data_IF_343980218534
#
_entry.id   IF_343980218534
#
_cell.length_a   1.000
_cell.length_b   1.000
_cell.length_c   1.000
_cell.angle_alpha   90.00
_cell.angle_beta   90.00
_cell.angle_gamma   90.00
#
_symmetry.space_group_name_H-M   'P 1'
#
loop_
_entity.id
_entity.type
_entity.pdbx_description
1 polymer ?
#
# COMPACT_ATOMS: atom_id res chain seq x y z
N UNK A 1 13.48 -15.91 28.45
CA UNK A 1 12.94 -15.54 27.12
C UNK A 1 11.19 -15.75 27.42
N UNK A 2 11.23 -16.38 27.92
CA UNK A 2 9.54 -16.18 28.68
C UNK A 2 9.33 -15.01 29.95
N UNK A 3 10.05 -14.60 30.38
CA UNK A 3 10.51 -13.59 31.07
C UNK A 3 10.44 -11.98 30.43
N UNK A 4 11.07 -11.75 29.88
CA UNK A 4 10.98 -10.74 28.44
C UNK A 4 9.27 -10.81 28.38
N UNK A 5 8.76 -11.51 27.78
CA UNK A 5 7.38 -11.36 27.74
C UNK A 5 6.49 -11.20 28.72
N UNK A 6 6.72 -11.69 29.74
CA UNK A 6 6.30 -11.26 31.01
C UNK A 6 6.06 -10.08 31.57
N UNK A 7 7.12 -9.71 31.52
CA UNK A 7 7.88 -8.33 32.66
C UNK A 7 7.43 -7.01 31.29
N UNK A 8 7.95 -7.40 29.85
CA UNK A 8 7.61 -6.14 29.09
C UNK A 8 6.87 -6.52 27.58
N UNK A 9 5.83 -7.81 27.85
CA UNK A 9 5.25 -8.16 26.85
C UNK A 9 3.55 -6.99 26.79
N UNK A 10 3.63 -6.38 27.83
CA UNK A 10 2.47 -5.00 27.66
C UNK A 10 3.19 -3.70 27.07
N UNK A 11 4.31 -3.73 27.97
CA UNK A 11 5.01 -2.14 27.09
C UNK A 11 5.99 -2.57 25.49
N UNK A 12 6.03 -4.02 25.24
CA UNK A 12 6.03 -4.38 23.42
C UNK A 12 5.08 -4.43 22.73
N UNK A 13 3.58 -4.58 23.23
CA UNK A 13 1.99 -4.90 22.64
C UNK A 13 1.43 -3.68 22.33
N UNK A 14 1.28 -2.52 23.65
CA UNK A 14 0.60 -1.60 23.38
C UNK A 14 1.56 -0.44 23.93
N UNK A 15 2.84 -0.14 23.97
CA UNK A 15 3.64 0.98 24.07
C UNK A 15 3.94 1.06 25.87
N UNK A 16 4.58 2.12 25.64
CA UNK A 16 5.48 2.41 26.90
C UNK A 16 4.52 3.34 27.91
N UNK A 17 3.36 3.84 27.69
CA UNK A 17 2.67 4.59 28.42
C UNK A 17 1.28 3.69 28.86
N UNK A 18 0.96 2.99 29.91
CA UNK A 18 -0.20 2.46 29.88
C UNK A 18 -1.30 3.39 29.99
N UNK A 19 -1.48 4.46 29.93
CA UNK A 19 -3.14 5.78 29.46
C UNK A 19 -2.80 6.50 29.12
N UNK A 20 -1.65 5.96 27.55
CA UNK A 20 -1.15 6.72 26.22
C UNK A 20 -1.51 6.37 25.10
N UNK A 21 -1.46 6.81 24.25
CA UNK A 21 -1.70 6.66 22.73
C UNK A 21 -1.28 4.86 22.31
N UNK A 22 -1.97 4.17 22.05
CA UNK A 22 -1.42 2.75 21.37
C UNK A 22 0.07 3.16 20.67
N UNK A 23 0.70 2.15 21.11
CA UNK A 23 2.04 2.50 20.48
C UNK A 23 2.71 0.57 20.32
N UNK A 24 3.67 0.89 19.72
CA UNK A 24 4.56 -0.73 20.02
C UNK A 24 3.40 -1.79 18.78
N UNK A 25 3.59 -3.01 18.51
CA UNK A 25 3.18 -3.78 18.21
C UNK A 25 1.76 -3.49 17.21
N UNK A 26 0.64 -3.31 18.67
CA UNK A 26 -0.44 -2.77 17.91
C UNK A 26 -0.58 -1.89 16.90
N UNK A 27 0.22 -0.77 17.01
CA UNK A 27 0.24 0.67 16.53
C UNK A 27 0.99 0.16 15.03
N UNK A 28 1.81 -0.74 14.90
CA UNK A 28 2.50 -1.40 13.68
C UNK A 28 1.77 -2.07 12.96
N UNK A 29 0.25 -2.53 13.60
CA UNK A 29 -0.37 -4.11 13.12
C UNK A 29 -1.65 -2.96 12.47
N UNK A 30 -2.30 -1.62 13.43
CA UNK A 30 -2.87 -1.05 12.91
C UNK A 30 -2.48 -0.29 11.54
N UNK A 31 -1.05 0.47 11.45
CA UNK A 31 -0.79 1.84 10.22
C UNK A 31 -0.79 0.33 9.13
N UNK A 32 -0.23 -1.04 9.28
CA UNK A 32 0.11 -2.07 8.27
C UNK A 32 -1.18 -2.20 7.80
N UNK A 33 -2.51 -2.99 8.54
CA UNK A 33 -3.66 -3.37 8.03
C UNK A 33 -4.60 -1.97 7.46
N UNK A 34 -4.31 -0.72 8.08
CA UNK A 34 -5.08 0.48 7.80
C UNK A 34 -4.13 0.85 6.08
N UNK A 35 -2.68 0.79 6.30
CA UNK A 35 -2.67 1.00 4.87
C UNK A 35 -2.87 -0.03 4.13
N UNK A 36 -2.80 -0.73 4.14
CA UNK A 36 -3.09 -2.28 2.74
C UNK A 36 -4.11 -1.53 2.50
N UNK A 37 -5.38 -1.61 3.55
CA UNK A 37 -6.72 -1.83 3.11
C UNK A 37 -7.47 -0.47 2.38
N UNK A 38 -6.60 0.43 2.54
CA UNK A 38 -6.67 1.95 1.93
C UNK A 38 -5.75 1.99 0.84
N UNK A 39 -4.98 1.66 0.49
CA UNK A 39 -3.86 1.33 -0.47
C UNK A 39 -4.49 0.61 -1.76
N UNK A 40 -4.92 -0.72 -1.48
CA UNK A 40 -5.13 -2.07 -2.15
C UNK A 40 -6.39 -1.52 -3.52
N UNK A 41 -7.82 -0.74 -3.20
CA UNK A 41 -8.26 -0.33 -4.28
C UNK A 41 -7.70 0.50 -5.19
N UNK A 42 -6.94 1.47 -4.74
CA UNK A 42 -6.04 2.18 -5.62
C UNK A 42 -5.14 1.79 -6.07
N UNK A 43 -4.49 0.95 -6.09
CA UNK A 43 -3.50 -0.21 -6.47
C UNK A 43 -4.21 -1.17 -7.72
N UNK A 44 -5.35 -1.49 -7.31
CA UNK A 44 -5.98 -1.84 -8.39
C UNK A 44 -6.18 -1.21 -9.66
N UNK A 45 -6.90 0.19 -8.91
CA UNK A 45 -7.22 1.43 -9.82
C UNK A 45 -6.11 1.77 -10.75
N UNK A 46 -5.03 1.46 -10.38
CA UNK A 46 -3.29 2.44 -11.07
C UNK A 46 -3.15 0.94 -11.53
N UNK A 47 -2.93 0.26 -11.25
CA UNK A 47 -2.51 -0.84 -11.91
C UNK A 47 -3.54 -1.53 -13.03
N UNK A 48 -4.77 -1.50 -12.98
CA UNK A 48 -5.57 -1.47 -14.30
C UNK A 48 -5.64 -0.38 -15.16
N UNK A 49 -5.52 0.76 -14.72
CA UNK A 49 -4.87 1.87 -15.45
C UNK A 49 -3.85 1.78 -16.39
N UNK A 50 -3.04 1.00 -15.88
CA UNK A 50 -1.88 1.25 -16.65
C UNK A 50 -1.94 0.18 -18.04
N UNK A 51 -2.10 -0.79 -17.88
CA UNK A 51 -3.36 -1.59 -18.98
C UNK A 51 -3.55 -1.58 -19.39
N UNK A 52 -4.57 -0.14 -19.36
CA UNK A 52 -5.11 0.67 -20.31
C UNK A 52 -5.10 0.47 -22.17
N UNK A 53 -5.61 0.33 -23.08
CA UNK A 53 -5.65 0.90 -24.22
C UNK A 53 -5.50 2.47 -24.45
N UNK A 54 -6.11 3.54 -23.75
CA UNK A 54 -5.84 4.61 -23.61
C UNK A 54 -4.90 5.33 -23.27
N UNK A 55 -3.55 5.81 -23.97
CA UNK A 55 -2.26 6.03 -23.52
C UNK A 55 -2.44 6.97 -22.86
N UNK A 56 -3.30 8.26 -22.86
CA UNK A 56 -3.26 9.41 -21.35
C UNK A 56 -3.45 8.89 -20.08
N UNK A 57 -4.18 7.49 -20.02
CA UNK A 57 -4.39 6.89 -18.81
C UNK A 57 -3.14 6.30 -18.47
N UNK A 58 -3.04 5.19 -19.34
CA UNK A 58 -1.72 4.54 -19.12
C UNK A 58 -0.37 5.38 -18.93
N UNK A 59 -0.38 6.44 -19.23
CA UNK A 59 1.08 7.29 -19.20
C UNK A 59 1.07 7.86 -18.10
N UNK A 60 -0.09 8.55 -17.21
CA UNK A 60 -0.62 9.05 -16.37
C UNK A 60 -0.25 8.15 -15.17
N UNK A 61 -0.76 6.35 -14.81
CA UNK A 61 -0.52 6.05 -13.92
C UNK A 61 0.88 5.36 -14.00
N UNK A 62 1.77 5.67 -15.19
CA UNK A 62 3.16 5.03 -14.91
C UNK A 62 3.83 5.90 -14.41
N UNK A 63 3.51 7.16 -14.66
CA UNK A 63 4.14 8.41 -14.20
C UNK A 63 4.00 8.63 -12.52
N UNK A 64 2.78 8.26 -12.21
CA UNK A 64 2.74 8.28 -10.97
C UNK A 64 3.47 6.87 -10.12
N UNK A 65 3.63 5.71 -10.39
CA UNK A 65 4.22 4.66 -9.79
C UNK A 65 5.72 4.68 -10.35
N UNK A 66 6.16 4.95 -11.49
CA UNK A 66 7.51 5.53 -11.42
C UNK A 66 8.08 6.72 -10.27
N UNK A 67 7.46 7.70 -10.25
CA UNK A 67 7.75 8.87 -9.46
C UNK A 67 8.05 8.19 -7.87
N UNK A 68 6.58 7.85 -7.86
CA UNK A 68 6.53 7.44 -6.25
C UNK A 68 8.09 6.00 -5.84
N UNK A 69 8.04 5.38 -6.76
CA UNK A 69 8.95 4.09 -6.76
C UNK A 69 10.72 5.10 -6.44
N UNK A 70 10.68 5.60 -7.46
CA UNK A 70 11.92 6.17 -7.02
C UNK A 70 12.07 6.93 -6.04
N UNK A 71 11.23 7.56 -5.18
CA UNK A 71 11.52 8.06 -4.13
C UNK A 71 11.63 6.99 -2.58
N UNK A 72 12.55 7.84 -1.81
CA UNK A 72 12.72 6.66 -0.72
C UNK A 72 11.23 6.89 0.59
N UNK A 73 10.36 6.15 1.08
CA UNK A 73 9.62 6.03 1.76
C UNK A 73 10.06 7.30 2.88
N UNK A 74 11.43 6.84 3.47
CA UNK A 74 11.74 7.59 4.40
C UNK A 74 11.47 9.61 3.98
N UNK A 75 12.10 9.86 2.62
CA UNK A 75 11.85 11.00 2.23
C UNK A 75 10.35 11.53 1.62
N UNK A 76 9.22 10.31 1.64
CA UNK A 76 8.54 10.81 1.26
C UNK A 76 7.74 11.32 2.98
N UNK A 77 7.52 10.58 4.21
CA UNK A 77 7.32 10.57 5.21
C UNK A 77 7.58 11.84 5.24
N UNK A 78 9.21 12.41 5.65
CA UNK A 78 9.54 13.68 6.26
C UNK A 78 8.96 15.12 5.30
N UNK A 79 9.39 14.51 3.95
CA UNK A 79 8.75 15.84 2.81
C UNK A 79 6.82 16.15 3.79
N UNK A 80 6.27 14.99 3.23
CA UNK A 80 4.78 15.12 3.93
C UNK A 80 4.88 15.96 5.14
N UNK A 81 5.46 15.40 5.94
CA UNK A 81 5.36 15.74 7.43
C UNK A 81 5.46 17.34 7.81
N UNK A 82 6.63 18.13 6.95
CA UNK A 82 7.25 19.42 7.21
C UNK A 82 6.43 20.46 6.20
N UNK A 83 6.22 19.85 5.11
CA UNK A 83 5.21 20.48 3.24
C UNK A 83 4.05 20.67 3.80
N UNK A 84 3.59 19.78 3.84
CA UNK A 84 1.68 19.65 3.63
C UNK A 84 0.82 20.55 5.15
N UNK A 85 1.81 20.59 6.38
CA UNK A 85 1.16 21.76 7.03
C UNK A 85 1.34 22.96 6.50
N UNK A 86 2.31 23.42 5.72
CA UNK A 86 2.38 24.42 5.08
C UNK A 86 1.82 24.88 3.92
N UNK A 87 1.05 24.17 3.12
CA UNK A 87 0.42 24.01 1.70
C UNK A 87 -0.83 24.18 2.23
N UNK A 88 -1.34 23.42 3.77
CA UNK A 88 -2.74 23.65 3.91
C UNK A 88 -2.91 24.95 4.98
N UNK A 89 -2.00 25.20 5.39
CA UNK A 89 -1.68 26.64 6.42
C UNK A 89 -2.53 25.70 7.59
N UNK A 90 -2.53 24.25 8.36
CA UNK A 90 -2.96 24.03 9.66
C UNK A 90 -2.05 22.70 9.78
N UNK A 91 -1.94 22.55 10.92
CA UNK A 91 -1.07 21.04 11.69
C UNK A 91 -1.83 19.99 11.31
N UNK A 92 -1.22 19.13 10.72
CA UNK A 92 -1.58 17.63 10.27
C UNK A 92 -0.91 16.91 11.42
N UNK A 93 -1.92 15.75 11.74
CA UNK A 93 -1.10 14.96 13.07
C UNK A 93 0.16 13.92 12.56
N UNK A 94 0.98 13.70 13.25
CA UNK A 94 2.08 12.81 12.74
C UNK A 94 1.15 11.19 12.04
N UNK A 95 0.27 10.33 12.77
CA UNK A 95 -0.03 9.44 12.45
C UNK A 95 -1.01 9.72 11.17
N UNK A 96 -1.37 10.73 11.01
CA UNK A 96 -2.24 10.74 9.62
C UNK A 96 -1.32 11.34 8.34
N UNK A 97 0.07 11.62 8.69
CA UNK A 97 0.68 11.96 7.58
C UNK A 97 1.11 10.65 7.28
N UNK A 98 1.92 9.69 8.06
CA UNK A 98 2.31 8.60 8.50
C UNK A 98 1.50 7.82 7.04
N UNK A 99 0.19 7.77 7.89
CA UNK A 99 -0.96 6.95 7.40
C UNK A 99 -1.02 7.12 5.92
N UNK A 100 -0.63 8.54 5.35
CA UNK A 100 -1.01 9.03 3.90
C UNK A 100 -0.04 8.77 3.03
N UNK A 101 1.25 8.85 3.69
CA UNK A 101 2.61 8.78 3.29
C UNK A 101 2.71 7.33 2.76
N UNK A 102 2.13 6.17 4.14
CA UNK A 102 2.16 4.64 3.43
C UNK A 102 0.98 4.23 2.38
N UNK A 103 0.11 5.10 2.51
CA UNK A 103 -1.04 4.55 1.01
C UNK A 103 -0.66 4.92 0.04
N UNK A 104 0.31 5.97 -0.47
CA UNK A 104 0.59 6.71 -1.30
C UNK A 104 1.86 5.57 -1.75
N UNK A 105 2.68 5.34 -0.98
CA UNK A 105 4.13 4.44 -1.48
C UNK A 105 2.95 2.79 -1.64
N UNK A 106 2.75 2.51 -0.98
CA UNK A 106 2.10 1.41 -1.10
C UNK A 106 1.22 1.21 -2.14
N UNK A 107 0.39 2.01 -2.51
CA UNK A 107 -0.53 2.36 -3.84
C UNK A 107 0.35 1.90 -5.27
N UNK A 108 1.47 2.60 -5.38
CA UNK A 108 2.68 2.28 -5.97
C UNK A 108 2.94 0.91 -6.42
N UNK A 109 3.73 0.28 -5.11
CA UNK A 109 4.36 -0.68 -5.33
C UNK A 109 3.24 -1.54 -5.51
N UNK A 110 2.18 -1.79 -5.06
CA UNK A 110 0.66 -2.76 -5.60
C UNK A 110 0.43 -2.79 -6.64
N UNK A 111 0.26 -1.26 -6.96
CA UNK A 111 0.03 -1.27 -8.50
C UNK A 111 0.86 -2.20 -9.47
N UNK A 112 2.04 -2.06 -9.03
CA UNK A 112 3.15 -2.99 -10.17
C UNK A 112 2.72 -4.34 -10.10
N UNK A 113 2.57 -5.13 -8.89
CA UNK A 113 1.83 -6.31 -8.88
C UNK A 113 0.57 -6.53 -9.37
N UNK A 114 0.07 -5.64 -9.31
CA UNK A 114 -1.64 -5.97 -9.96
C UNK A 114 -1.22 -5.97 -12.13
N UNK A 115 -0.51 -5.04 -11.90
CA UNK A 115 -0.17 -4.97 -13.00
C UNK A 115 0.73 -6.28 -14.00
N UNK A 116 1.08 -6.63 -13.19
CA UNK A 116 2.63 -7.65 -13.00
C UNK A 116 1.53 -9.21 -13.22
N UNK A 117 0.47 -9.34 -12.68
CA UNK A 117 -0.59 -10.37 -12.68
C UNK A 117 -1.44 -10.49 -13.62
N UNK A 118 -1.88 -9.22 -14.12
CA UNK A 118 -2.82 -9.32 -15.31
C UNK A 118 -1.68 -9.66 -16.96
N UNK A 119 -0.61 -9.31 -16.87
CA UNK A 119 0.24 -9.64 -17.70
C UNK A 119 0.68 -10.87 -18.15
N UNK A 120 0.83 -11.80 -16.86
CA UNK A 120 1.28 -12.46 -16.69
C UNK A 120 0.33 -13.61 -17.18
N UNK A 121 -1.30 -13.67 -17.19
CA UNK A 121 -2.05 -14.14 -17.54
C UNK A 121 -1.57 -14.68 -19.01
N UNK A 122 -1.95 -16.26 -19.54
CA UNK A 122 -2.15 -16.53 -20.50
C UNK A 122 -3.35 -15.49 -21.40
N UNK A 123 -3.02 -15.03 -22.99
CA UNK A 123 -3.37 -14.13 -23.65
C UNK A 123 -4.66 -14.98 -24.07
N UNK A 124 -5.28 -16.26 -23.99
CA UNK A 124 -6.02 -17.24 -24.80
C UNK A 124 -7.40 -16.85 -23.92
N UNK A 125 -7.10 -16.11 -22.68
CA UNK A 125 -8.35 -16.12 -21.13
C UNK A 125 -8.92 -14.79 -21.81
N UNK A 126 -8.54 -13.84 -22.31
CA UNK A 126 -8.74 -13.01 -22.91
C UNK A 126 -9.59 -12.99 -24.61
N UNK A 127 -8.79 -13.65 -25.11
CA UNK A 127 -9.20 -14.16 -26.63
C UNK A 127 -10.18 -14.83 -26.34
N UNK A 128 -10.76 -15.69 -25.51
CA UNK A 128 -11.95 -17.03 -25.29
C UNK A 128 -13.39 -15.83 -24.68
N UNK A 129 -12.80 -15.21 -23.92
CA UNK A 129 -13.82 -13.71 -22.92
C UNK A 129 -13.98 -12.99 -24.78
N UNK A 130 -13.60 -12.65 -25.12
CA UNK A 130 -13.81 -11.79 -26.76
C UNK A 130 -14.94 -12.69 -27.23
N UNK A 131 -14.75 -14.09 -27.80
CA UNK A 131 -15.12 -14.78 -28.23
C UNK A 131 -16.46 -15.40 -28.33
N UNK A 132 -16.24 -15.22 -26.96
CA UNK A 132 -18.13 -15.49 -25.88
C UNK A 132 -18.86 -13.94 -26.39
N UNK A 133 -18.41 -13.10 -26.84
CA UNK A 133 -18.97 -12.20 -26.96
C UNK A 133 -18.80 -10.66 -26.11
N UNK A 134 -17.87 -11.22 -24.85
CA UNK A 134 -17.77 -9.94 -23.65
C UNK A 134 -17.10 -8.37 -24.61
N UNK A 135 -17.72 -7.88 -23.68
CA UNK A 135 -16.62 -6.23 -24.36
C UNK A 135 -15.62 -6.38 -23.66
N UNK A 136 -14.21 -5.56 -23.75
CA UNK A 136 -12.93 -5.26 -23.24
C UNK A 136 -13.18 -4.72 -21.30
N UNK A 137 -14.09 -3.93 -21.48
CA UNK A 137 -14.68 -3.67 -19.78
C UNK A 137 -14.72 -5.37 -18.92
N UNK A 138 -15.83 -6.13 -19.46
CA UNK A 138 -16.52 -7.34 -19.14
C UNK A 138 -15.23 -8.18 -19.19
N UNK A 139 -14.46 -8.46 -20.12
CA UNK A 139 -13.65 -9.48 -20.34
C UNK A 139 -12.49 -8.93 -19.45
N UNK A 140 -11.97 -7.81 -19.18
CA UNK A 140 -11.27 -7.01 -17.46
C UNK A 140 -11.70 -7.53 -16.63
N UNK A 141 -13.21 -7.26 -16.26
CA UNK A 141 -13.67 -7.18 -14.82
C UNK A 141 -14.11 -8.69 -14.58
N UNK A 142 -14.74 -9.68 -15.34
CA UNK A 142 -15.04 -10.45 -14.85
C UNK A 142 -14.20 -12.08 -15.14
N UNK A 143 -13.40 -11.85 -15.53
CA UNK A 143 -12.40 -13.00 -16.43
C UNK A 143 -10.93 -12.36 -15.79
N UNK A 144 -10.58 -11.31 -16.18
CA UNK A 144 -8.88 -11.16 -16.17
C UNK A 144 -8.90 -10.67 -14.73
N UNK A 145 -9.39 -9.49 -14.28
CA UNK A 145 -8.98 -9.24 -13.09
C UNK A 145 -9.02 -10.09 -12.05
N UNK A 146 -10.14 -10.78 -11.75
CA UNK A 146 -10.40 -11.98 -10.62
C UNK A 146 -9.38 -13.03 -10.70
N UNK A 147 -8.80 -13.43 -12.11
CA UNK A 147 -7.66 -14.47 -11.95
C UNK A 147 -6.09 -13.52 -11.42
N UNK A 148 -6.12 -12.77 -11.96
CA UNK A 148 -5.08 -11.95 -11.65
C UNK A 148 -5.03 -11.17 -10.37
N UNK A 149 -5.69 -11.11 -9.73
CA UNK A 149 -5.85 -11.24 -8.49
C UNK A 149 -5.32 -12.04 -7.16
N UNK A 150 -6.28 -13.00 -7.78
CA UNK A 150 -6.24 -14.53 -7.10
C UNK A 150 -4.39 -14.71 -7.27
N UNK A 151 -3.92 -14.65 -8.57
CA UNK A 151 -2.89 -15.25 -8.81
C UNK A 151 -1.27 -14.35 -7.99
N UNK A 152 -2.27 -13.41 -8.04
CA UNK A 152 -1.05 -11.99 -7.51
C UNK A 152 -0.83 -12.11 -5.61
N UNK A 153 -1.70 -12.98 -4.72
CA UNK A 153 -1.73 -13.30 -3.02
C UNK A 153 -0.63 -13.38 -3.08
N UNK A 154 -0.21 -14.08 -3.56
CA UNK A 154 1.72 -14.23 -2.47
C UNK A 154 2.60 -12.90 -2.76
N UNK A 155 2.40 -12.67 -3.73
CA UNK A 155 3.77 -11.65 -4.40
C UNK A 155 2.60 -10.11 -3.56
N UNK A 156 1.31 -9.81 -2.81
CA UNK A 156 0.29 -9.03 -1.99
C UNK A 156 1.09 -9.42 -0.49
N UNK A 157 1.10 -10.86 0.01
CA UNK A 157 1.28 -10.96 1.00
C UNK A 157 3.25 -10.86 1.50
N UNK A 158 4.10 -10.90 0.38
CA UNK A 158 4.83 -9.98 0.99
C UNK A 158 5.27 -8.63 0.43
N UNK A 159 4.11 -8.08 0.25
CA UNK A 159 4.11 -6.39 0.36
C UNK A 159 3.78 -5.71 1.35
N UNK A 160 2.52 -6.91 1.85
CA UNK A 160 2.17 -6.81 3.04
C UNK A 160 3.20 -6.84 4.29
N UNK A 161 3.93 -7.88 4.17
CA UNK A 161 5.46 -7.89 5.47
C UNK A 161 6.33 -6.87 4.97
N UNK A 162 6.23 -6.07 4.12
CA UNK A 162 7.40 -5.00 3.82
C UNK A 162 6.74 -4.23 4.31
N UNK A 163 5.28 -3.71 4.23
CA UNK A 163 4.76 -2.45 4.69
C UNK A 163 4.79 -3.07 6.58
N UNK A 164 4.90 -3.84 6.80
CA UNK A 164 5.00 -4.26 8.76
C UNK A 164 6.32 -3.47 8.44
N UNK A 165 7.27 -3.70 7.55
CA UNK A 165 8.40 -3.32 8.38
C UNK A 165 8.73 -1.69 7.66
N UNK A 166 7.74 -1.34 6.66
CA UNK A 166 8.24 -0.33 6.67
C UNK A 166 7.50 1.12 7.50
N UNK A 167 6.58 0.15 8.42
CA UNK A 167 5.67 1.23 9.24
C UNK A 167 6.69 1.70 10.58
N UNK A 168 8.11 1.34 10.64
CA UNK A 168 9.15 1.58 11.15
C UNK A 168 9.72 2.62 10.91
N UNK A 169 9.77 2.94 9.70
CA UNK A 169 10.48 4.39 9.35
C UNK A 169 9.38 5.55 9.68
N UNK A 170 8.19 5.07 10.30
CA UNK A 170 7.13 6.62 10.74
C UNK A 170 8.44 6.76 12.50
N UNK A 171 9.15 6.07 13.18
CA UNK A 171 9.44 6.94 14.09
C UNK A 171 10.60 8.00 14.20
N UNK A 172 10.56 8.09 13.20
CA UNK A 172 11.65 9.37 12.95
C UNK A 172 10.55 10.21 12.77
N UNK A 173 9.10 10.64 13.09
CA UNK A 173 8.64 11.88 13.36
C UNK A 173 7.55 11.54 14.79
N UNK A 174 8.10 10.82 15.28
CA UNK A 174 7.97 10.41 17.03
C UNK A 174 6.58 9.58 16.83
N UNK A 175 6.11 8.88 15.86
CA UNK A 175 4.98 7.55 16.43
C UNK A 175 5.85 6.64 16.35
N UNK A 176 5.27 6.10 17.72
CA UNK A 176 6.18 5.43 18.35
C UNK A 176 5.40 3.94 18.52
N UNK A 177 5.60 3.15 17.11
CA UNK A 177 5.31 2.02 17.06
C UNK A 177 6.61 0.92 17.90
N UNK A 178 6.49 0.00 17.22
CA UNK A 178 7.25 -1.25 17.21
C UNK A 178 8.52 -0.80 17.41
N UNK A 179 9.14 -0.28 16.76
CA UNK A 179 11.11 -0.66 16.69
C UNK A 179 11.19 1.57 16.59
#
# INVERSE_FOLDING_TARGET
MLDILRDYGLLLAVGQFPDGPIGGLALTLVLAVTGLALSFPLSVLIGVGRTSRHPGIAWACTAFVTLVRALPLLMLIFWAYFVVPLIIGRTVSALTTVICALVVYETAYLAEVVRAAILALPKGQAEAARSLGLSASQTLRDVILPQALFNAIPSILNQFISLVKNTSVAYIISVSELT
#
